data_IF_404288952884
#
_entry.id   IF_404288952884
#
_cell.length_a   1.000
_cell.length_b   1.000
_cell.length_c   1.000
_cell.angle_alpha   90.00
_cell.angle_beta   90.00
_cell.angle_gamma   90.00
#
_symmetry.space_group_name_H-M   'P 1'
#
loop_
_entity.id
_entity.type
_entity.pdbx_description
1 polymer ?
#
# COMPACT_ATOMS: atom_id res chain seq x y z
N UNK A 1 6.06 -10.25 -8.41
CA UNK A 1 6.40 -10.34 -6.85
C UNK A 1 5.39 -9.45 -5.87
N UNK A 2 4.36 -9.88 -6.01
CA UNK A 2 3.30 -9.78 -5.36
C UNK A 2 2.56 -10.98 -5.06
N UNK A 3 2.27 -11.49 -6.25
CA UNK A 3 1.89 -12.87 -6.64
C UNK A 3 2.37 -13.99 -6.11
N UNK A 4 3.63 -14.19 -6.49
CA UNK A 4 4.54 -14.66 -6.00
C UNK A 4 4.41 -14.92 -4.61
N UNK A 5 4.14 -14.09 -3.61
CA UNK A 5 4.11 -14.23 -2.05
C UNK A 5 2.74 -14.84 -1.90
N UNK A 6 1.91 -14.23 -2.63
CA UNK A 6 0.53 -14.52 -2.00
C UNK A 6 -0.58 -15.65 -2.54
N UNK A 7 0.05 -15.73 -4.00
CA UNK A 7 -0.64 -16.93 -4.66
C UNK A 7 -1.51 -16.05 -5.61
N UNK A 8 -2.45 -16.72 -6.76
CA UNK A 8 -2.87 -16.31 -7.71
C UNK A 8 -4.25 -15.87 -6.97
N UNK A 9 -4.79 -17.16 -6.82
CA UNK A 9 -6.32 -16.87 -6.06
C UNK A 9 -6.41 -15.62 -4.95
N UNK A 10 -5.15 -15.39 -3.79
CA UNK A 10 -5.32 -15.14 -2.86
C UNK A 10 -4.60 -13.80 -3.15
N UNK A 11 -4.17 -12.98 -4.47
CA UNK A 11 -4.19 -11.98 -5.18
C UNK A 11 -4.99 -11.54 -5.94
N UNK A 12 -6.21 -11.93 -6.40
CA UNK A 12 -7.39 -11.58 -7.46
C UNK A 12 -8.13 -11.54 -6.21
N UNK A 13 -8.48 -12.25 -4.83
CA UNK A 13 -9.28 -11.77 -3.75
C UNK A 13 -9.03 -10.42 -3.05
N UNK A 14 -7.53 -9.88 -2.76
CA UNK A 14 -7.32 -8.88 -2.32
C UNK A 14 -7.41 -7.36 -3.34
N UNK A 15 -6.71 -7.66 -4.72
CA UNK A 15 -6.70 -6.85 -6.30
C UNK A 15 -7.94 -7.03 -6.75
N UNK A 16 -8.97 -7.37 -6.52
CA UNK A 16 -9.87 -7.35 -7.55
C UNK A 16 -10.38 -6.43 -8.18
N UNK A 17 -9.96 -5.46 -7.73
CA UNK A 17 -10.00 -3.82 -8.99
C UNK A 17 -9.30 -2.60 -8.53
N UNK A 18 -8.01 -2.18 -9.52
CA UNK A 18 -7.39 -1.06 -9.08
C UNK A 18 -7.37 0.04 -9.66
N UNK A 19 -8.35 1.18 -9.21
CA UNK A 19 -8.38 2.45 -9.23
C UNK A 19 -6.93 3.57 -9.57
N UNK A 20 -6.33 3.28 -11.13
CA UNK A 20 -5.24 4.15 -11.46
C UNK A 20 -5.66 5.64 -11.98
N UNK A 21 -4.45 6.79 -11.97
CA UNK A 21 -4.82 7.58 -12.57
C UNK A 21 -3.80 7.38 -13.86
N UNK A 22 -4.08 8.60 -14.74
CA UNK A 22 -3.61 8.53 -16.43
C UNK A 22 -2.17 9.24 -16.58
N UNK A 23 -0.92 8.40 -15.54
CA UNK A 23 0.07 8.45 -15.65
C UNK A 23 0.56 7.61 -16.31
N UNK A 24 1.44 8.04 -17.22
CA UNK A 24 2.60 7.02 -18.24
C UNK A 24 2.75 5.59 -17.76
N UNK A 25 2.96 5.40 -16.54
CA UNK A 25 3.78 4.02 -15.42
C UNK A 25 1.90 3.11 -15.75
N UNK A 26 1.08 3.75 -15.84
CA UNK A 26 -0.73 3.36 -15.90
C UNK A 26 -0.73 2.98 -17.51
N UNK A 27 0.16 3.22 -18.27
CA UNK A 27 -0.42 3.78 -19.88
C UNK A 27 -0.82 2.33 -20.64
N UNK A 28 -0.51 1.06 -20.16
CA UNK A 28 -0.86 -0.30 -20.33
C UNK A 28 -1.42 -1.57 -19.48
N UNK A 29 -2.74 -0.91 -19.92
CA UNK A 29 -3.54 -1.30 -18.73
C UNK A 29 -3.71 -3.17 -19.16
N UNK A 30 -3.20 -3.78 -20.38
CA UNK A 30 -3.12 -5.33 -20.58
C UNK A 30 -1.79 -5.78 -19.57
N UNK A 31 -1.05 -4.88 -19.88
CA UNK A 31 -0.07 -5.53 -18.76
C UNK A 31 -0.10 -5.50 -17.26
N UNK A 32 -1.00 -5.17 -17.04
CA UNK A 32 -1.18 -4.45 -15.39
C UNK A 32 -2.30 -5.73 -15.18
N UNK A 33 -3.54 -5.70 -15.65
CA UNK A 33 -4.83 -6.84 -16.09
C UNK A 33 -4.62 -8.15 -16.01
N UNK A 34 -3.00 -8.67 -16.97
CA UNK A 34 -2.60 -10.18 -17.36
C UNK A 34 -1.67 -10.88 -17.13
N UNK A 35 -1.96 -11.85 -16.34
CA UNK A 35 -0.57 -12.49 -15.36
C UNK A 35 0.10 -12.65 -17.04
N UNK A 36 1.36 -13.19 -17.00
CA UNK A 36 2.48 -14.06 -18.27
C UNK A 36 2.25 -15.83 -18.15
N UNK A 37 1.12 -16.22 -17.15
CA UNK A 37 1.10 -17.34 -16.85
C UNK A 37 0.24 -17.54 -17.53
N UNK A 38 -0.08 -18.82 -18.46
CA UNK A 38 -1.17 -18.75 -19.54
C UNK A 38 -2.73 -19.69 -18.22
N UNK A 39 -2.35 -20.05 -17.52
CA UNK A 39 -3.45 -20.62 -16.65
C UNK A 39 -4.72 -19.77 -15.74
N UNK A 40 -4.02 -17.72 -15.72
CA UNK A 40 -4.80 -17.28 -15.32
C UNK A 40 -4.64 -15.92 -15.96
N UNK A 41 -5.23 -15.63 -17.14
CA UNK A 41 -5.10 -14.43 -17.75
C UNK A 41 -5.66 -13.38 -17.66
N UNK A 42 -6.35 -13.28 -16.67
CA UNK A 42 -6.93 -12.27 -16.05
C UNK A 42 -6.74 -12.05 -14.91
N UNK A 43 -5.86 -10.91 -14.03
CA UNK A 43 -5.68 -10.97 -12.58
C UNK A 43 -6.17 -9.66 -11.80
N UNK A 44 -6.33 -8.90 -12.23
CA UNK A 44 -7.28 -7.79 -12.12
C UNK A 44 -8.07 -7.11 -12.62
N UNK A 45 -8.44 -5.97 -12.56
CA UNK A 45 -9.30 -5.47 -13.64
C UNK A 45 -8.87 -3.36 -12.72
N UNK A 46 -8.10 -2.54 -13.90
CA UNK A 46 -7.56 -1.23 -13.96
C UNK A 46 -8.72 -0.45 -14.32
N UNK A 47 -9.29 0.75 -13.55
CA UNK A 47 -10.37 1.92 -13.91
C UNK A 47 -9.47 2.83 -13.86
N UNK A 48 -9.22 3.94 -14.37
CA UNK A 48 -8.79 5.29 -14.89
C UNK A 48 -9.94 6.19 -13.95
N UNK A 49 -9.15 7.08 -13.41
CA UNK A 49 -9.75 8.58 -12.79
C UNK A 49 -9.78 9.18 -13.79
N UNK A 50 -11.47 10.11 -13.35
CA UNK A 50 -11.58 11.23 -14.48
C UNK A 50 -10.38 12.48 -14.50
N UNK A 51 -10.11 12.90 -15.36
CA UNK A 51 -9.31 14.51 -15.44
C UNK A 51 -10.02 15.15 -14.08
N UNK A 52 -9.35 15.57 -13.52
CA UNK A 52 -9.47 16.57 -12.75
C UNK A 52 -10.49 15.95 -11.44
N UNK A 53 -10.51 15.10 -11.14
CA UNK A 53 -11.60 14.36 -10.08
C UNK A 53 -10.51 13.59 -9.00
N UNK A 54 -9.83 14.71 -8.49
CA UNK A 54 -9.28 14.46 -7.07
C UNK A 54 -9.84 12.92 -6.13
N UNK A 55 -11.35 13.87 -5.65
CA UNK A 55 -12.09 13.09 -4.82
C UNK A 55 -12.14 11.59 -5.36
N UNK A 56 -12.08 11.17 -6.68
CA UNK A 56 -12.09 9.39 -6.45
C UNK A 56 -10.92 8.91 -5.53
N UNK A 57 -10.02 9.82 -5.22
CA UNK A 57 -8.46 9.27 -4.63
C UNK A 57 -8.16 9.59 -3.19
N UNK A 58 -9.41 10.32 -2.76
CA UNK A 58 -9.32 11.17 -1.53
C UNK A 58 -8.64 10.03 -0.49
N UNK A 59 -9.14 8.88 -0.29
CA UNK A 59 -7.97 8.04 0.98
C UNK A 59 -6.29 7.96 0.42
N UNK A 60 -6.26 7.95 -0.65
CA UNK A 60 -4.68 7.50 -1.06
C UNK A 60 -3.72 9.15 -0.60
N UNK A 61 -4.78 10.31 -0.70
CA UNK A 61 -3.92 11.77 -0.29
C UNK A 61 -4.24 11.89 0.90
N UNK A 62 -4.62 11.14 2.06
CA UNK A 62 -4.61 11.10 3.16
C UNK A 62 -3.34 10.18 3.63
N UNK A 63 -3.23 8.99 2.83
CA UNK A 63 -2.17 8.27 3.43
C UNK A 63 -0.95 8.90 2.62
N UNK A 64 -0.66 9.68 1.69
CA UNK A 64 0.50 10.37 1.51
C UNK A 64 1.11 11.58 2.05
N UNK A 65 0.25 12.21 2.87
CA UNK A 65 0.25 13.17 4.34
C UNK A 65 0.92 11.96 5.25
N UNK A 66 0.90 11.34 5.54
CA UNK A 66 0.91 10.08 6.63
C UNK A 66 2.85 9.81 6.21
N UNK A 67 3.06 10.02 4.68
CA UNK A 67 4.38 9.75 3.99
C UNK A 67 5.08 10.98 4.49
N UNK A 68 4.80 11.90 3.82
CA UNK A 68 5.47 12.92 4.12
C UNK A 68 5.40 13.87 5.30
N UNK A 69 5.21 13.21 6.30
CA UNK A 69 5.25 13.56 7.82
C UNK A 69 6.51 12.89 7.99
N UNK A 70 7.17 11.45 7.29
CA UNK A 70 8.14 10.99 7.70
C UNK A 70 9.51 11.42 6.93
N UNK A 71 9.00 11.40 5.41
CA UNK A 71 9.83 12.05 4.45
C UNK A 71 9.47 13.28 3.78
N UNK A 72 10.12 14.41 4.49
CA UNK A 72 9.58 15.74 4.18
C UNK A 72 9.94 16.24 3.01
N UNK A 73 9.21 17.41 1.88
CA UNK A 73 8.78 17.52 0.69
C UNK A 73 10.55 17.95 0.53
N UNK A 74 10.79 17.37 -1.00
CA UNK A 74 12.29 17.66 -1.37
C UNK A 74 13.36 16.70 -0.81
N UNK A 75 13.03 15.64 -0.70
CA UNK A 75 14.08 14.68 0.30
C UNK A 75 14.34 13.46 -0.53
N UNK A 76 15.05 13.43 -0.96
CA UNK A 76 15.89 12.65 -2.03
C UNK A 76 15.36 10.77 -1.92
N UNK A 77 15.04 9.94 -2.84
CA UNK A 77 14.49 8.69 -2.49
C UNK A 77 15.55 7.70 -2.50
N UNK A 78 16.19 7.93 -3.47
CA UNK A 78 17.52 7.87 -3.70
C UNK A 78 18.70 6.89 -2.72
N UNK A 79 18.40 7.55 -1.53
CA UNK A 79 19.16 6.86 -0.24
C UNK A 79 18.83 5.55 0.82
N UNK A 80 17.02 5.33 0.10
CA UNK A 80 15.97 4.61 0.88
C UNK A 80 16.24 3.32 0.12
N UNK A 81 16.14 2.61 1.57
CA UNK A 81 16.10 0.55 1.13
C UNK A 81 14.46 0.25 1.12
N UNK A 82 14.44 -0.79 0.89
CA UNK A 82 13.22 -1.67 1.15
C UNK A 82 12.95 -1.88 2.81
N UNK A 83 14.06 -1.79 3.35
CA UNK A 83 14.05 -1.58 4.68
C UNK A 83 13.58 -0.52 6.02
N UNK A 84 13.86 0.81 4.76
CA UNK A 84 13.23 1.86 5.76
C UNK A 84 12.27 2.10 5.11
N UNK A 85 11.73 2.13 3.97
CA UNK A 85 10.29 1.91 3.56
C UNK A 85 9.35 0.71 4.22
N UNK A 86 9.61 -0.13 4.64
CA UNK A 86 9.33 -1.13 5.15
C UNK A 86 9.10 -0.67 6.54
N UNK A 87 10.06 -0.27 7.23
CA UNK A 87 9.87 0.56 8.62
C UNK A 87 8.71 1.09 8.52
N UNK A 88 8.83 2.84 8.00
CA UNK A 88 8.15 3.67 7.73
C UNK A 88 6.59 3.31 7.77
N UNK A 89 6.39 2.01 6.92
CA UNK A 89 5.14 1.68 6.42
C UNK A 89 4.19 0.67 7.63
N UNK A 90 5.41 -0.02 8.23
CA UNK A 90 4.77 -0.26 9.39
C UNK A 90 4.41 0.35 10.75
N UNK A 91 5.24 1.11 10.79
CA UNK A 91 4.35 2.71 11.46
C UNK A 91 3.58 3.23 11.28
N UNK A 92 3.42 3.48 9.81
CA UNK A 92 1.90 4.39 9.69
C UNK A 92 0.68 3.31 9.64
N UNK A 93 1.22 2.25 9.37
CA UNK A 93 0.38 0.96 9.42
C UNK A 93 -0.25 0.27 10.95
N UNK A 94 0.42 0.76 11.57
CA UNK A 94 0.12 0.31 13.01
C UNK A 94 -0.56 1.72 14.07
N UNK A 95 -0.48 2.90 13.31
CA UNK A 95 -1.27 4.08 13.56
C UNK A 95 -2.64 3.86 13.38
N UNK A 96 -3.10 3.83 14.38
CA UNK A 96 -5.02 4.00 15.07
C UNK A 96 -5.47 5.28 14.08
N UNK A 97 -6.60 5.10 13.84
CA UNK A 97 -7.60 5.98 12.80
C UNK A 97 -9.04 5.89 13.34
N UNK A 98 -9.22 7.02 13.50
CA UNK A 98 -10.94 7.34 13.80
C UNK A 98 -11.61 7.01 12.30
N UNK A 99 -11.39 7.23 11.54
CA UNK A 99 -12.37 6.35 10.58
C UNK A 99 -12.68 4.75 10.38
N UNK A 100 -11.74 4.18 11.15
CA UNK A 100 -11.35 2.30 11.07
C UNK A 100 -11.75 1.99 12.79
N UNK A 101 -12.89 2.90 13.81
CA UNK A 101 -12.75 2.49 14.68
C UNK A 101 -12.43 2.68 15.73
N UNK A 102 -11.42 3.54 15.44
CA UNK A 102 -10.07 3.90 16.61
C UNK A 102 -9.00 2.15 16.06
N UNK A 103 -9.04 1.25 15.06
CA UNK A 103 -8.17 0.72 14.69
C UNK A 103 -6.93 1.01 14.36
N UNK A 104 -6.08 0.31 13.80
CA UNK A 104 -5.08 0.69 12.79
C UNK A 104 -5.45 -0.31 11.37
N UNK A 105 -4.86 0.22 10.46
CA UNK A 105 -4.49 -0.52 9.09
C UNK A 105 -4.31 -2.10 9.37
N UNK A 106 -3.35 -2.32 10.28
CA UNK A 106 -2.91 -3.44 10.11
C UNK A 106 -4.06 -4.30 11.07
N UNK A 107 -4.58 -3.99 12.24
CA UNK A 107 -5.52 -4.59 12.86
C UNK A 107 -6.95 -4.69 12.02
N UNK A 108 -6.97 -4.07 11.42
CA UNK A 108 -8.41 -3.95 10.40
C UNK A 108 -8.17 -5.03 9.56
N UNK A 109 -7.15 -4.92 8.66
CA UNK A 109 -6.79 -5.71 7.27
C UNK A 109 -6.32 -7.13 8.20
N UNK A 110 -5.88 -7.15 9.20
CA UNK A 110 -5.83 -8.72 9.68
C UNK A 110 -7.32 -9.13 10.22
N UNK A 111 -8.15 -8.83 10.65
CA UNK A 111 -9.35 -9.13 11.15
C UNK A 111 -10.15 -9.39 9.56
N UNK A 112 -9.85 -9.05 8.80
CA UNK A 112 -10.82 -9.18 7.09
C UNK A 112 -9.99 -10.72 6.82
N UNK A 113 -9.10 -10.14 6.25
CA UNK A 113 -8.02 -11.43 5.53
C UNK A 113 -6.91 -12.44 6.36
N UNK A 114 -6.74 -12.44 7.23
CA UNK A 114 -5.74 -12.95 8.35
C UNK A 114 -4.43 -12.18 8.44
N UNK A 115 -3.85 -12.57 10.03
CA UNK A 115 -2.74 -12.04 10.37
C UNK A 115 -1.28 -12.88 8.67
N UNK A 116 -1.68 -14.05 8.88
CA UNK A 116 -0.88 -15.11 7.64
C UNK A 116 -0.58 -14.31 6.14
N UNK A 117 -1.71 -13.29 6.01
CA UNK A 117 -1.34 -12.55 4.74
C UNK A 117 -0.73 -11.27 5.08
N UNK A 118 -0.35 -10.82 5.64
CA UNK A 118 0.35 -9.65 5.93
C UNK A 118 2.02 -9.91 6.67
N UNK A 119 2.20 -11.12 7.47
CA UNK A 119 2.98 -11.74 7.14
C UNK A 119 3.65 -12.22 5.83
N UNK A 120 2.94 -12.43 4.68
CA UNK A 120 3.16 -12.86 3.64
C UNK A 120 3.87 -11.78 2.96
N UNK A 121 2.98 -10.66 3.37
CA UNK A 121 3.36 -8.97 2.55
C UNK A 121 4.47 -8.68 3.68
N UNK A 122 5.30 -9.06 4.23
CA UNK A 122 6.30 -8.28 5.30
C UNK A 122 6.26 -7.51 6.05
N UNK A 123 5.03 -7.26 6.39
CA UNK A 123 4.49 -6.00 7.38
C UNK A 123 4.30 -7.08 8.79
N UNK A 124 4.85 -5.84 9.31
CA UNK A 124 4.66 -6.16 11.24
C UNK A 124 3.95 -5.06 12.01
N UNK A 125 3.22 -5.17 13.01
CA UNK A 125 2.95 -4.16 14.12
C UNK A 125 3.60 -3.39 14.64
N UNK A 126 3.31 -2.28 14.63
CA UNK A 126 4.22 -1.69 16.12
C UNK A 126 3.88 -1.41 17.08
N UNK A 127 4.18 -1.04 18.38
CA UNK A 127 3.11 -1.27 19.67
C UNK A 127 3.27 0.52 19.52
N UNK A 128 2.07 0.63 20.38
CA UNK A 128 1.84 2.30 20.41
C UNK A 128 2.76 3.24 20.73
N UNK A 129 3.25 2.66 21.77
CA UNK A 129 4.29 3.59 22.39
C UNK A 129 5.57 4.00 21.55
N UNK A 130 5.76 3.07 20.53
CA UNK A 130 6.62 3.32 19.84
C UNK A 130 6.54 3.79 18.53
N UNK A 131 5.74 3.94 17.82
CA UNK A 131 4.49 4.52 16.67
C UNK A 131 5.75 6.06 16.37
N UNK A 132 6.30 5.84 15.56
CA UNK A 132 6.90 7.18 15.37
C UNK A 132 6.62 7.36 13.72
N UNK A 133 6.18 9.08 13.58
CA UNK A 133 5.56 9.32 11.76
C UNK A 133 6.53 10.84 11.77
N UNK A 134 7.69 10.56 11.98
CA UNK A 134 8.10 11.96 11.99
C UNK A 134 9.38 11.67 11.63
N UNK A 135 10.61 12.65 10.98
CA UNK A 135 11.87 12.30 10.24
C UNK A 135 12.75 11.62 10.80
N UNK A 136 12.43 11.90 12.12
CA UNK A 136 13.72 11.17 12.98
C UNK A 136 13.56 9.63 12.90
N UNK A 137 12.69 8.91 12.52
CA UNK A 137 12.37 7.45 12.09
C UNK A 137 13.28 6.82 11.25
N UNK A 138 14.00 7.90 10.32
CA UNK A 138 14.71 7.77 8.78
C UNK A 138 15.60 8.11 9.10
N UNK A 139 16.40 8.86 10.69
CA UNK A 139 16.96 9.49 10.58
C UNK A 139 18.77 8.19 10.99
N UNK A 140 19.49 8.51 10.21
CA UNK A 140 20.70 7.44 10.23
C UNK A 140 21.61 8.05 10.89
#
# INVERSE_FOLDING_TARGET
MLEKNLGDELFQKLFPVIPADNGSEFSNPKAIEYCSAPRFGLRTHVFYCNAGSLFQKGAIEVNHELICRTLLKGTSFNNLMQKDISLMMNHINSYKRKKLNNRSPYETFSFYHGEEVLHKLGCAPVAPSDIMLKPALLKK
#
